data_IF_432613549948
#
_entry.id   IF_432613549948
#
_cell.length_a   1.000
_cell.length_b   1.000
_cell.length_c   1.000
_cell.angle_alpha   90.00
_cell.angle_beta   90.00
_cell.angle_gamma   90.00
#
_symmetry.space_group_name_H-M   'P 1'
#
loop_
_entity.id
_entity.type
_entity.pdbx_description
1 polymer ?
#
# COMPACT_ATOMS: atom_id res chain seq x y z
N UNK A 1 20.25 17.13 17.88
CA UNK A 1 19.56 18.17 17.35
C UNK A 1 20.55 19.19 17.99
N UNK A 2 21.69 19.86 17.48
CA UNK A 2 22.66 20.76 17.47
C UNK A 2 21.42 21.83 17.25
N UNK A 3 21.24 23.05 17.85
CA UNK A 3 20.54 24.14 17.56
C UNK A 3 20.90 24.87 16.97
N UNK A 4 21.32 25.12 14.85
CA UNK A 4 21.29 25.73 14.58
C UNK A 4 20.57 27.21 14.79
N UNK A 5 20.93 28.21 15.56
CA UNK A 5 20.33 29.28 15.46
C UNK A 5 19.78 29.90 14.29
N UNK A 6 17.99 29.91 13.94
CA UNK A 6 17.63 30.01 12.84
C UNK A 6 17.85 31.24 12.81
N UNK A 7 18.41 31.81 11.54
CA UNK A 7 18.96 33.40 11.20
C UNK A 7 17.25 33.97 10.10
N UNK A 8 16.82 34.94 11.02
CA UNK A 8 15.67 35.39 9.91
C UNK A 8 16.24 36.95 9.83
N UNK A 9 15.91 37.01 8.27
CA UNK A 9 16.31 38.52 7.95
C UNK A 9 15.43 39.61 7.86
N UNK A 10 15.58 40.91 7.99
CA UNK A 10 14.49 41.91 7.90
C UNK A 10 13.69 41.91 6.95
N UNK A 11 12.95 41.67 6.17
CA UNK A 11 12.26 42.10 4.67
C UNK A 11 12.58 43.69 4.34
N UNK A 12 12.98 44.37 4.94
CA UNK A 12 12.91 46.02 4.89
C UNK A 12 14.23 46.29 4.58
N UNK A 13 15.59 45.73 5.18
CA UNK A 13 16.74 45.95 5.02
C UNK A 13 18.05 45.02 5.01
N UNK A 14 17.27 43.47 5.19
CA UNK A 14 17.98 42.09 5.03
C UNK A 14 19.01 42.03 6.18
N UNK A 15 19.02 42.79 7.32
CA UNK A 15 19.70 42.44 8.88
C UNK A 15 19.29 41.66 9.31
N UNK A 16 20.07 40.62 10.38
CA UNK A 16 19.29 40.33 11.19
C UNK A 16 18.25 40.37 12.26
N UNK A 17 17.23 39.25 12.00
CA UNK A 17 16.00 39.82 12.86
C UNK A 17 14.99 38.73 13.63
N UNK A 18 14.31 38.87 14.57
CA UNK A 18 13.70 37.88 15.41
C UNK A 18 12.43 37.90 14.99
N UNK A 19 12.09 36.31 14.50
CA UNK A 19 10.80 35.66 14.27
C UNK A 19 9.86 35.19 15.56
N UNK A 20 8.91 36.31 15.48
CA UNK A 20 7.79 35.91 16.94
C UNK A 20 6.57 35.44 16.31
N UNK A 21 6.60 34.05 16.54
CA UNK A 21 5.40 33.36 15.75
C UNK A 21 4.35 33.59 17.18
N UNK A 22 3.36 33.57 16.81
CA UNK A 22 2.22 33.64 18.00
C UNK A 22 0.40 33.48 17.52
N UNK A 23 -0.22 34.80 17.91
CA UNK A 23 -1.51 34.28 17.41
C UNK A 23 -1.19 34.96 15.20
N UNK A 24 -0.37 35.98 15.67
CA UNK A 24 -0.24 36.47 14.17
C UNK A 24 1.65 36.38 14.65
N UNK A 25 2.08 35.91 13.02
CA UNK A 25 3.48 36.06 12.22
C UNK A 25 4.59 37.15 12.37
N UNK A 26 5.41 37.54 13.04
CA UNK A 26 5.93 38.72 12.58
C UNK A 26 7.38 39.00 12.36
N UNK A 27 8.41 39.81 12.22
CA UNK A 27 9.42 39.82 11.69
C UNK A 27 10.04 41.19 12.18
N UNK A 28 10.21 41.14 13.76
CA UNK A 28 11.33 41.98 14.50
C UNK A 28 12.73 42.72 14.24
N UNK A 29 12.75 43.88 13.73
CA UNK A 29 13.76 43.95 13.49
C UNK A 29 14.24 45.40 14.28
N UNK A 30 15.40 45.95 15.01
CA UNK A 30 15.81 46.44 15.75
C UNK A 30 16.03 48.20 15.12
N UNK A 31 16.03 48.33 13.67
CA UNK A 31 15.89 49.34 12.78
C UNK A 31 14.75 49.87 12.11
N UNK A 32 14.22 48.47 11.67
CA UNK A 32 13.03 49.06 11.02
C UNK A 32 11.89 48.53 11.81
N UNK A 33 12.01 47.99 12.80
CA UNK A 33 10.35 47.69 13.30
C UNK A 33 9.78 46.15 13.39
N UNK A 34 8.05 46.05 13.73
CA UNK A 34 8.04 45.37 13.57
C UNK A 34 7.13 45.37 11.99
N UNK A 35 7.33 43.89 11.21
CA UNK A 35 6.44 43.73 10.22
C UNK A 35 5.80 42.61 9.80
N UNK A 36 4.73 42.94 9.97
CA UNK A 36 3.43 41.37 9.78
C UNK A 36 3.54 40.35 8.93
N UNK A 37 3.79 39.21 9.20
CA UNK A 37 3.62 38.02 7.62
C UNK A 37 2.59 37.32 7.02
N UNK A 38 2.24 37.99 6.07
CA UNK A 38 0.43 37.17 6.08
C UNK A 38 0.89 35.54 5.21
N UNK A 39 0.10 34.99 5.67
CA UNK A 39 0.36 33.11 5.00
C UNK A 39 -1.40 33.42 3.90
N UNK A 40 -1.11 33.23 2.95
CA UNK A 40 -1.59 32.85 1.69
C UNK A 40 -2.19 31.62 1.62
N UNK A 41 -3.13 30.88 1.76
CA UNK A 41 -3.41 29.68 1.17
C UNK A 41 -3.74 30.11 -0.59
N UNK A 42 -3.17 29.57 -1.24
CA UNK A 42 -3.74 29.80 -2.48
C UNK A 42 -4.79 28.93 -3.32
N UNK A 43 -5.43 28.80 -4.21
CA UNK A 43 -6.50 28.19 -4.73
C UNK A 43 -5.85 26.63 -5.27
N UNK A 44 -4.76 26.60 -5.23
CA UNK A 44 -3.99 25.74 -6.22
C UNK A 44 -3.89 24.28 -4.51
N UNK A 45 -4.21 25.27 -3.50
CA UNK A 45 -3.21 24.49 -1.90
C UNK A 45 -2.28 24.88 -1.45
N UNK A 46 -1.45 25.59 -2.16
CA UNK A 46 0.11 25.50 -2.14
C UNK A 46 -0.37 26.65 -0.87
N UNK A 47 1.24 27.56 -0.11
CA UNK A 47 1.49 28.58 0.77
C UNK A 47 2.15 29.31 0.23
N UNK A 48 1.56 30.72 0.18
CA UNK A 48 2.61 32.42 -0.34
C UNK A 48 2.61 32.73 1.44
N UNK A 49 3.90 33.13 1.40
CA UNK A 49 4.00 33.92 2.51
C UNK A 49 4.27 35.42 2.32
N UNK A 50 3.69 36.69 2.28
CA UNK A 50 4.07 38.10 2.46
C UNK A 50 4.02 39.01 3.28
N UNK A 51 4.82 39.89 2.97
CA UNK A 51 4.86 40.87 4.12
C UNK A 51 3.42 42.22 4.18
N UNK A 52 2.40 42.15 4.97
CA UNK A 52 1.70 43.08 5.31
C UNK A 52 1.85 44.42 4.88
N UNK A 53 2.60 45.04 4.36
CA UNK A 53 3.24 46.73 4.43
C UNK A 53 3.16 46.84 3.19
N UNK A 54 4.22 45.79 2.40
CA UNK A 54 4.54 46.19 0.81
C UNK A 54 3.55 44.90 0.35
N UNK A 55 3.74 43.85 0.61
CA UNK A 55 3.12 42.58 0.38
C UNK A 55 3.95 41.74 -0.92
N UNK A 56 5.04 41.85 -0.75
CA UNK A 56 5.71 41.16 -1.13
C UNK A 56 6.41 39.56 -0.72
N UNK A 57 6.80 38.90 -1.28
CA UNK A 57 7.51 37.67 -0.63
C UNK A 57 8.48 37.59 0.28
N UNK A 58 7.87 37.03 1.49
CA UNK A 58 8.86 36.68 2.37
C UNK A 58 8.69 34.92 2.98
N UNK A 59 9.72 34.40 2.53
CA UNK A 59 9.87 33.07 2.82
C UNK A 59 10.03 33.09 4.31
N UNK A 60 9.50 32.29 5.59
CA UNK A 60 9.07 31.76 5.99
C UNK A 60 10.13 30.81 6.85
N UNK A 61 10.18 29.67 5.96
CA UNK A 61 10.60 28.54 6.34
C UNK A 61 12.44 28.28 5.62
N UNK A 62 12.92 27.97 6.90
CA UNK A 62 14.55 28.90 6.92
C UNK A 62 15.39 27.43 5.43
N UNK A 63 14.83 25.93 5.90
CA UNK A 63 15.50 25.06 4.84
C UNK A 63 15.20 25.95 3.27
N UNK A 64 14.16 26.20 2.91
CA UNK A 64 13.18 26.72 1.77
C UNK A 64 14.31 28.59 1.20
N UNK A 65 14.26 29.12 2.23
CA UNK A 65 15.28 30.44 2.23
C UNK A 65 16.69 29.77 1.83
N UNK A 66 17.22 28.72 2.45
CA UNK A 66 18.78 28.26 2.03
C UNK A 66 18.47 27.39 0.75
N UNK A 67 17.22 26.96 0.65
CA UNK A 67 17.31 26.05 -1.05
C UNK A 67 16.95 27.07 -2.10
N UNK A 68 16.40 28.27 -1.73
CA UNK A 68 16.56 29.71 -3.03
C UNK A 68 17.40 30.03 -2.85
N UNK A 69 18.47 29.99 -1.44
CA UNK A 69 19.59 31.27 -1.99
C UNK A 69 20.71 30.44 -2.93
N UNK A 70 20.90 28.84 -2.52
CA UNK A 70 21.72 27.91 -3.07
C UNK A 70 21.35 28.14 -5.02
N UNK A 71 19.92 28.38 -5.18
CA UNK A 71 19.44 28.31 -6.48
C UNK A 71 20.28 29.92 -7.10
N UNK A 72 20.34 30.73 -6.05
CA UNK A 72 20.48 32.31 -7.17
C UNK A 72 22.08 32.41 -6.85
N UNK A 73 22.68 31.40 -5.98
CA UNK A 73 24.28 31.12 -6.04
C UNK A 73 25.17 30.16 -7.47
N UNK A 74 23.81 29.32 -7.59
CA UNK A 74 24.42 28.29 -8.72
C UNK A 74 24.91 29.00 -10.06
N UNK A 75 26.03 28.62 -10.49
CA UNK A 75 27.23 29.28 -11.42
C UNK A 75 27.16 28.29 -12.60
N UNK A 76 26.20 27.24 -12.45
CA UNK A 76 27.12 26.33 -13.65
C UNK A 76 25.38 25.68 -13.89
N UNK A 77 25.16 24.65 -15.22
CA UNK A 77 23.93 23.94 -15.21
C UNK A 77 23.93 22.35 -14.19
N UNK A 78 24.88 22.36 -13.77
CA UNK A 78 24.83 20.78 -12.65
C UNK A 78 24.59 21.11 -11.26
N UNK A 79 25.00 22.99 -10.77
CA UNK A 79 24.87 23.39 -9.82
C UNK A 79 23.80 23.90 -9.31
N UNK A 80 22.68 24.24 -11.11
CA UNK A 80 21.41 24.49 -11.27
C UNK A 80 20.06 23.33 -10.91
N UNK A 81 20.87 22.02 -11.53
CA UNK A 81 19.80 21.15 -11.61
C UNK A 81 19.79 20.18 -9.82
N UNK A 82 21.18 20.82 -9.18
CA UNK A 82 21.57 20.20 -7.99
C UNK A 82 20.17 21.54 -7.21
N UNK A 83 20.53 22.49 -7.36
CA UNK A 83 19.99 23.80 -6.20
C UNK A 83 18.26 23.44 -6.80
N UNK A 84 18.14 23.54 -7.80
CA UNK A 84 16.53 23.06 -7.94
C UNK A 84 15.88 22.15 -8.08
N UNK A 85 16.50 21.06 -7.47
CA UNK A 85 16.07 19.58 -6.63
C UNK A 85 16.25 19.78 -5.63
N UNK A 86 16.66 20.51 -4.94
CA UNK A 86 16.84 20.85 -3.26
C UNK A 86 15.70 21.51 -2.86
N UNK A 87 15.55 22.36 -3.95
CA UNK A 87 14.31 23.31 -3.96
C UNK A 87 12.78 22.69 -3.89
N UNK A 88 12.71 21.93 -5.25
CA UNK A 88 11.74 20.87 -5.16
C UNK A 88 11.61 20.01 -3.87
N UNK A 89 12.34 19.66 -3.05
CA UNK A 89 12.13 18.81 -1.95
C UNK A 89 11.49 19.47 -0.78
N UNK A 90 12.36 20.47 -1.06
CA UNK A 90 11.89 21.65 0.21
C UNK A 90 10.47 21.84 0.09
N UNK A 91 9.98 22.69 -0.80
CA UNK A 91 8.76 22.62 -1.30
C UNK A 91 7.75 21.64 -0.95
N UNK A 92 8.16 20.27 -1.21
CA UNK A 92 7.03 19.32 -0.82
C UNK A 92 7.12 19.02 0.75
N UNK A 93 7.96 18.95 1.79
CA UNK A 93 8.22 18.97 2.51
C UNK A 93 7.48 19.37 3.33
N UNK A 94 7.41 20.97 2.88
CA UNK A 94 6.54 22.02 3.97
C UNK A 94 5.10 22.34 2.94
N UNK A 95 4.58 21.09 2.32
CA UNK A 95 3.53 21.37 1.94
C UNK A 95 2.79 21.87 0.59
N UNK A 96 4.18 22.26 -0.11
CA UNK A 96 3.49 23.58 -1.56
C UNK A 96 3.67 22.20 -2.80
N UNK A 97 3.33 21.30 -2.68
CA UNK A 97 3.32 20.39 -3.39
C UNK A 97 3.17 20.74 -5.09
N UNK A 98 2.59 21.97 -5.43
CA UNK A 98 2.19 22.43 -6.92
C UNK A 98 3.95 23.14 -7.43
N UNK A 99 4.08 23.65 -6.43
CA UNK A 99 5.36 24.58 -6.39
C UNK A 99 6.92 23.14 -6.73
N UNK A 100 6.34 22.57 -6.20
CA UNK A 100 7.44 21.26 -6.10
C UNK A 100 7.40 20.63 -7.31
N UNK A 101 6.37 20.06 -7.87
CA UNK A 101 5.73 19.38 -8.87
C UNK A 101 6.37 20.23 -10.12
N UNK A 102 5.95 21.65 -10.51
CA UNK A 102 7.04 22.32 -11.23
C UNK A 102 8.13 22.57 -11.42
N UNK A 103 8.79 22.95 -10.20
CA UNK A 103 10.52 22.30 -10.34
C UNK A 103 10.89 20.91 -10.26
N UNK A 104 9.94 19.88 -10.24
CA UNK A 104 10.51 18.66 -10.73
C UNK A 104 10.83 18.49 -12.03
N UNK A 105 9.50 19.00 -12.76
CA UNK A 105 9.33 19.02 -14.77
C UNK A 105 10.38 20.09 -14.58
N UNK A 106 11.32 21.15 -14.36
CA UNK A 106 11.89 22.02 -14.54
C UNK A 106 12.98 21.20 -14.46
N UNK A 107 13.64 20.67 -13.76
CA UNK A 107 14.86 19.94 -13.06
C UNK A 107 14.87 18.51 -14.14
N UNK A 108 13.34 18.03 -14.60
CA UNK A 108 13.45 16.67 -15.28
C UNK A 108 13.84 17.21 -17.44
N UNK A 109 13.24 18.43 -17.17
CA UNK A 109 13.44 19.06 -18.84
C UNK A 109 15.35 19.47 -18.97
N UNK A 110 15.49 20.27 -17.72
CA UNK A 110 16.96 19.95 -17.65
C UNK A 110 18.07 19.05 -17.97
N UNK A 111 17.67 18.56 -17.11
CA UNK A 111 18.56 17.17 -16.92
C UNK A 111 18.37 16.66 -18.38
N UNK A 112 17.28 16.46 -18.92
CA UNK A 112 17.19 15.82 -20.42
C UNK A 112 18.04 16.61 -22.08
N UNK A 113 17.96 17.99 -21.62
CA UNK A 113 18.87 18.90 -22.16
C UNK A 113 20.14 18.54 -22.31
N UNK A 114 20.77 18.45 -21.14
CA UNK A 114 22.64 18.25 -20.61
C UNK A 114 22.66 17.10 -21.35
N UNK A 115 21.62 15.84 -20.90
CA UNK A 115 22.30 14.45 -21.38
C UNK A 115 21.87 14.78 -23.00
N UNK A 116 21.38 15.10 -23.58
CA UNK A 116 21.31 15.82 -24.92
C UNK A 116 22.63 16.22 -25.29
N UNK A 117 23.19 17.10 -24.28
CA UNK A 117 24.17 18.07 -25.05
C UNK A 117 25.72 17.51 -24.74
N UNK A 118 25.59 15.83 -24.24
CA UNK A 118 26.73 15.12 -24.34
C UNK A 118 26.89 14.54 -22.75
N UNK A 119 26.37 15.29 -21.72
CA UNK A 119 26.45 15.37 -20.33
C UNK A 119 25.92 13.82 -19.80
N UNK A 120 26.75 12.65 -19.93
CA UNK A 120 26.21 11.05 -19.53
C UNK A 120 26.03 11.12 -17.82
N UNK A 121 26.56 12.04 -17.48
CA UNK A 121 26.00 12.37 -15.60
C UNK A 121 24.78 12.08 -15.38
N UNK A 122 24.18 13.11 -16.56
CA UNK A 122 22.51 13.67 -16.39
C UNK A 122 21.90 12.70 -17.09
N UNK A 123 21.94 11.68 -17.95
CA UNK A 123 21.33 10.63 -18.52
C UNK A 123 20.76 9.58 -17.38
N UNK A 124 21.55 9.14 -16.23
CA UNK A 124 21.57 8.39 -15.33
C UNK A 124 20.12 8.97 -14.28
N UNK A 125 20.76 10.54 -14.03
CA UNK A 125 20.18 11.27 -13.14
C UNK A 125 18.65 11.52 -13.99
N UNK A 126 18.48 11.92 -15.28
CA UNK A 126 17.20 11.73 -15.89
C UNK A 126 16.34 10.77 -15.82
N UNK A 127 16.84 9.47 -15.44
CA UNK A 127 16.07 7.91 -15.81
C UNK A 127 15.40 7.74 -14.12
N UNK A 128 16.36 8.58 -12.66
CA UNK A 128 15.79 8.48 -11.65
C UNK A 128 15.03 9.87 -11.41
N UNK A 129 14.91 10.87 -12.31
CA UNK A 129 13.71 11.67 -12.33
C UNK A 129 12.76 11.84 -12.76
N UNK A 130 12.35 10.80 -13.43
CA UNK A 130 11.38 9.84 -14.17
C UNK A 130 10.26 9.75 -13.20
N UNK A 131 10.43 9.14 -12.52
CA UNK A 131 9.38 8.33 -11.36
C UNK A 131 9.01 9.68 -10.31
N UNK A 132 10.08 10.39 -9.98
CA UNK A 132 9.86 11.69 -9.20
C UNK A 132 8.24 12.13 -9.48
N UNK A 133 8.56 13.07 -11.32
CA UNK A 133 7.49 13.53 -12.00
C UNK A 133 6.55 13.02 -11.70
N UNK A 134 6.73 11.26 -12.09
CA UNK A 134 5.70 10.55 -12.40
C UNK A 134 4.55 10.54 -10.81
N UNK A 135 5.57 10.82 -9.60
CA UNK A 135 5.01 10.52 -8.29
C UNK A 135 3.87 11.73 -8.15
N UNK A 136 3.93 12.72 -8.36
CA UNK A 136 3.15 13.90 -8.47
C UNK A 136 1.80 13.77 -9.09
N UNK A 137 2.08 13.23 -10.19
CA UNK A 137 0.59 12.77 -10.91
C UNK A 137 0.19 11.41 -10.22
N UNK A 138 0.37 10.59 -9.98
CA UNK A 138 0.22 9.52 -8.95
C UNK A 138 -1.08 9.81 -7.90
N UNK A 139 -0.21 10.63 -7.28
CA UNK A 139 -0.64 11.53 -5.69
C UNK A 139 -1.95 11.96 -6.01
N UNK A 140 -1.95 12.63 -7.02
CA UNK A 140 -2.87 13.23 -7.74
C UNK A 140 -4.15 12.57 -8.04
N UNK A 141 -3.99 11.12 -8.12
CA UNK A 141 -4.81 10.38 -9.07
C UNK A 141 -4.82 10.21 -10.43
N UNK A 142 -4.02 11.07 -11.02
CA UNK A 142 -3.80 11.17 -12.80
C UNK A 142 -3.35 10.09 -13.20
N UNK A 143 -3.23 8.79 -13.04
CA UNK A 143 -2.80 7.58 -13.56
C UNK A 143 -2.13 7.39 -15.17
N UNK A 144 -3.09 8.48 -16.05
CA UNK A 144 -2.83 9.07 -16.90
C UNK A 144 -1.52 9.72 -17.26
N UNK A 145 -1.45 11.22 -16.90
CA UNK A 145 -0.15 11.60 -16.90
C UNK A 145 0.56 10.88 -16.38
N UNK A 146 1.08 10.21 -15.30
CA UNK A 146 2.07 9.18 -14.80
C UNK A 146 2.24 8.82 -16.01
N UNK A 147 1.75 8.15 -16.86
CA UNK A 147 1.97 6.96 -17.74
C UNK A 147 2.44 7.65 -18.99
N UNK A 148 2.13 8.70 -19.33
CA UNK A 148 2.72 9.60 -20.21
C UNK A 148 3.98 10.22 -20.04
N UNK A 149 4.67 10.48 -18.84
CA UNK A 149 5.67 10.80 -18.23
C UNK A 149 6.50 9.64 -17.68
N UNK A 150 6.27 8.28 -17.38
CA UNK A 150 6.73 7.18 -17.95
C UNK A 150 7.13 6.69 -19.27
N UNK A 151 6.47 6.45 -20.66
CA UNK A 151 6.38 6.47 -21.92
C UNK A 151 7.46 7.84 -22.55
N UNK A 152 7.05 8.89 -21.98
CA UNK A 152 7.93 9.35 -22.51
C UNK A 152 9.64 9.61 -22.07
N UNK A 153 9.72 9.17 -21.02
CA UNK A 153 10.74 8.57 -19.99
C UNK A 153 11.99 7.69 -20.73
N UNK A 154 10.49 6.43 -20.88
CA UNK A 154 11.50 5.10 -22.03
C UNK A 154 11.66 5.94 -23.36
N UNK A 155 11.27 6.62 -23.75
CA UNK A 155 11.75 6.94 -25.20
C UNK A 155 12.95 7.86 -25.36
N UNK A 156 13.27 8.17 -24.72
CA UNK A 156 14.52 9.01 -24.13
C UNK A 156 15.98 7.60 -23.97
N UNK A 157 15.10 6.63 -23.24
CA UNK A 157 16.41 5.59 -22.73
C UNK A 157 17.65 5.58 -23.94
N UNK A 158 17.13 5.44 -25.64
CA UNK A 158 18.14 4.49 -26.16
C UNK A 158 18.48 3.02 -26.07
N UNK A 159 19.69 2.84 -26.26
CA UNK A 159 20.66 1.64 -25.87
C UNK A 159 21.10 1.55 -24.41
N UNK A 160 20.72 2.57 -23.47
CA UNK A 160 21.07 2.09 -22.06
C UNK A 160 20.43 1.31 -21.76
N UNK A 161 21.38 0.16 -21.19
CA UNK A 161 21.11 -0.83 -19.86
C UNK A 161 21.61 -1.16 -18.59
N UNK A 162 20.64 -0.08 -17.95
CA UNK A 162 21.15 0.19 -16.67
C UNK A 162 20.22 -0.45 -15.97
N UNK A 163 20.50 -0.19 -14.48
CA UNK A 163 19.47 -0.67 -13.50
C UNK A 163 18.51 0.25 -12.81
N UNK A 164 18.58 2.01 -13.56
CA UNK A 164 18.20 2.46 -13.37
C UNK A 164 16.90 2.62 -14.41
N UNK A 165 17.19 2.37 -15.61
CA UNK A 165 15.98 1.89 -16.73
C UNK A 165 15.21 0.50 -16.14
N UNK A 166 15.38 -0.51 -15.80
CA UNK A 166 15.36 -1.70 -15.53
C UNK A 166 14.12 -0.89 -14.55
N UNK A 167 14.43 -0.30 -13.52
CA UNK A 167 13.60 0.42 -12.69
C UNK A 167 12.65 0.97 -12.91
N UNK A 168 12.70 2.12 -14.22
CA UNK A 168 11.97 2.90 -14.78
C UNK A 168 10.92 1.80 -15.07
N UNK A 169 11.20 0.89 -15.79
CA UNK A 169 10.42 -0.22 -16.70
C UNK A 169 9.58 -1.04 -15.43
N UNK A 170 10.13 -0.77 -14.40
CA UNK A 170 9.16 -1.94 -13.09
C UNK A 170 7.69 -0.78 -12.69
N UNK A 171 8.20 0.50 -12.90
CA UNK A 171 7.39 1.74 -12.64
C UNK A 171 6.67 1.68 -13.35
N UNK A 172 6.68 1.48 -14.84
CA UNK A 172 6.07 2.32 -15.61
C UNK A 172 5.21 0.47 -16.08
N UNK A 173 5.83 -0.83 -15.48
CA UNK A 173 4.87 -1.88 -15.60
C UNK A 173 3.66 -1.99 -14.63
N UNK A 174 3.65 -1.29 -13.26
CA UNK A 174 2.82 -0.74 -12.43
C UNK A 174 1.94 0.43 -12.64
N UNK A 175 2.03 1.28 -13.33
CA UNK A 175 1.31 2.34 -13.96
C UNK A 175 0.22 1.51 -14.78
N UNK A 176 1.07 1.03 -15.62
CA UNK A 176 0.19 -0.08 -16.99
C UNK A 176 -1.03 -1.44 -16.17
N UNK A 177 -0.65 -1.49 -14.79
CA UNK A 177 -1.35 -2.76 -14.11
C UNK A 177 -2.12 -1.47 -13.75
N UNK A 178 -2.07 -0.73 -12.97
CA UNK A 178 -3.18 0.22 -12.06
C UNK A 178 -4.15 0.62 -13.44
N UNK A 179 -3.52 0.83 -14.30
CA UNK A 179 -4.85 1.47 -15.77
C UNK A 179 -5.50 -0.11 -16.66
N UNK A 180 -4.99 -1.04 -15.92
CA UNK A 180 -5.58 -2.67 -16.61
C UNK A 180 -5.33 -3.39 -17.80
N UNK A 181 -3.91 -2.19 -18.37
CA UNK A 181 -3.09 -2.71 -19.78
C UNK A 181 -2.02 -3.86 -18.83
N UNK A 182 -2.40 -4.87 -18.86
CA UNK A 182 -2.13 -6.19 -19.02
C UNK A 182 -0.70 -6.42 -19.45
N UNK A 183 -1.03 -5.93 -21.15
CA UNK A 183 -0.31 -6.09 -22.61
C UNK A 183 0.66 -5.80 -22.14
N UNK A 184 1.55 -4.21 -22.12
CA UNK A 184 2.07 -3.23 -21.85
C UNK A 184 2.75 -3.82 -20.32
N UNK A 185 2.02 -3.69 -19.54
CA UNK A 185 2.51 -4.24 -17.94
C UNK A 185 3.34 -5.56 -17.97
N UNK A 186 2.67 -6.94 -18.84
CA UNK A 186 3.87 -7.36 -18.86
C UNK A 186 4.95 -7.76 -19.61
N UNK A 187 5.16 -7.09 -20.89
CA UNK A 187 6.15 -6.56 -21.45
C UNK A 187 7.08 -5.97 -20.66
N UNK A 188 6.85 -4.56 -20.10
CA UNK A 188 7.41 -4.00 -19.09
C UNK A 188 8.73 -4.27 -18.26
N UNK A 189 7.96 -5.88 -17.50
CA UNK A 189 8.35 -6.21 -16.31
C UNK A 189 9.14 -7.34 -16.74
N UNK A 190 8.86 -8.14 -17.72
CA UNK A 190 9.89 -8.66 -18.78
C UNK A 190 11.26 -8.37 -19.29
N UNK A 191 10.76 -7.00 -19.88
CA UNK A 191 12.22 -6.09 -20.23
C UNK A 191 12.91 -5.83 -18.82
N UNK A 192 12.32 -5.36 -17.75
CA UNK A 192 12.88 -5.00 -16.60
C UNK A 192 13.27 -6.11 -16.01
N UNK A 193 13.02 -7.61 -16.11
CA UNK A 193 13.40 -8.36 -15.22
C UNK A 193 15.02 -8.97 -16.39
N UNK A 194 15.02 -8.95 -17.70
CA UNK A 194 16.35 -9.59 -18.51
C UNK A 194 17.13 -8.07 -18.52
N UNK A 195 17.29 -7.01 -18.14
CA UNK A 195 18.14 -6.05 -17.84
C UNK A 195 18.24 -5.67 -16.40
N UNK A 196 17.84 -6.10 -15.25
CA UNK A 196 18.65 -6.63 -14.44
C UNK A 196 19.39 -7.76 -14.14
N UNK A 197 18.92 -8.90 -14.82
CA UNK A 197 19.81 -9.99 -14.94
C UNK A 197 21.19 -9.64 -15.51
N UNK A 198 20.75 -9.24 -16.78
CA UNK A 198 22.18 -8.57 -17.51
C UNK A 198 23.53 -7.61 -16.58
N UNK A 199 22.38 -6.52 -16.23
CA UNK A 199 23.31 -5.55 -15.13
C UNK A 199 24.31 -6.38 -13.91
N UNK A 200 23.21 -7.41 -13.00
CA UNK A 200 24.11 -8.37 -12.11
C UNK A 200 24.89 -9.32 -12.87
N UNK A 201 25.07 -9.56 -13.85
CA UNK A 201 26.18 -10.50 -14.47
C UNK A 201 27.26 -10.09 -14.79
N UNK A 202 27.01 -8.81 -15.45
CA UNK A 202 28.22 -7.72 -15.55
C UNK A 202 28.43 -7.23 -14.08
N UNK A 203 28.13 -7.51 -13.26
CA UNK A 203 28.67 -6.36 -11.71
C UNK A 203 28.46 -5.37 -11.89
N UNK A 204 27.69 -4.46 -12.95
CA UNK A 204 27.88 -2.65 -12.36
C UNK A 204 27.23 -2.59 -11.10
N UNK A 205 26.00 -3.18 -10.78
CA UNK A 205 25.62 -2.74 -9.39
C UNK A 205 25.22 -4.29 -8.65
N UNK A 206 25.49 -3.64 -7.44
CA UNK A 206 25.06 -5.27 -6.23
C UNK A 206 23.78 -5.81 -6.68
N UNK A 207 23.64 -6.87 -6.46
CA UNK A 207 22.54 -8.21 -6.58
C UNK A 207 21.49 -7.64 -5.58
N UNK A 208 20.48 -7.06 -5.93
CA UNK A 208 19.83 -6.72 -5.31
C UNK A 208 18.25 -8.38 -5.53
N UNK A 209 17.96 -9.15 -4.33
CA UNK A 209 16.75 -9.93 -4.10
C UNK A 209 15.41 -9.19 -4.19
N UNK A 210 15.71 -7.91 -3.82
CA UNK A 210 14.33 -7.22 -3.93
C UNK A 210 13.39 -7.15 -5.00
N UNK A 211 14.30 -6.13 -5.73
CA UNK A 211 13.95 -5.85 -6.94
C UNK A 211 13.46 -6.97 -8.30
N UNK A 212 14.49 -8.47 -7.75
CA UNK A 212 13.73 -9.49 -8.28
C UNK A 212 12.68 -9.86 -8.21
N UNK A 213 12.75 -10.07 -6.62
CA UNK A 213 11.51 -10.85 -6.22
C UNK A 213 10.46 -10.00 -6.54
N UNK A 214 10.46 -8.74 -6.92
CA UNK A 214 9.12 -7.71 -7.14
C UNK A 214 8.50 -8.03 -8.24
N UNK A 215 9.56 -8.10 -9.50
CA UNK A 215 9.33 -8.74 -10.91
C UNK A 215 9.29 -9.61 -10.86
N UNK A 216 9.29 -10.76 -10.30
CA UNK A 216 9.16 -11.68 -10.44
C UNK A 216 7.52 -11.46 -10.11
N UNK A 217 7.06 -11.50 -9.12
CA UNK A 217 5.91 -11.37 -8.34
C UNK A 217 4.92 -10.86 -9.08
N UNK A 218 5.02 -9.81 -9.51
CA UNK A 218 4.44 -8.45 -10.80
C UNK A 218 4.04 -9.32 -12.16
N UNK A 219 5.03 -9.96 -12.61
CA UNK A 219 4.76 -11.59 -13.63
C UNK A 219 3.60 -12.48 -13.25
N UNK A 220 4.17 -13.31 -12.35
CA UNK A 220 2.95 -14.18 -11.65
C UNK A 220 1.94 -13.48 -11.80
N UNK A 221 1.29 -12.58 -11.16
CA UNK A 221 0.14 -11.58 -10.62
C UNK A 221 -0.18 -11.13 -12.43
N UNK A 222 0.24 -11.11 -13.32
CA UNK A 222 -0.05 -11.10 -14.44
C UNK A 222 -0.74 -11.75 -15.59
N UNK A 223 0.45 -12.71 -15.58
CA UNK A 223 0.01 -13.96 -16.17
C UNK A 223 -1.36 -15.26 -15.48
N UNK A 224 -1.08 -15.41 -14.08
CA UNK A 224 -2.01 -15.73 -12.88
C UNK A 224 -3.91 -15.34 -13.93
N UNK A 225 -3.98 -13.83 -14.02
CA UNK A 225 -4.83 -12.83 -14.53
C UNK A 225 -5.08 -13.37 -16.00
N UNK A 226 -4.35 -14.03 -16.77
CA UNK A 226 -4.39 -14.36 -17.74
C UNK A 226 -4.65 -16.27 -18.13
N UNK A 227 -4.74 -16.80 -16.93
CA UNK A 227 -4.96 -18.06 -17.07
C UNK A 227 -3.58 -19.08 -17.07
N UNK A 228 -2.15 -18.59 -17.42
CA UNK A 228 -1.22 -19.10 -17.26
C UNK A 228 -0.28 -19.74 -16.26
N UNK A 229 -0.82 -20.47 -15.79
CA UNK A 229 -0.62 -21.08 -14.41
C UNK A 229 0.43 -21.92 -14.20
N UNK A 230 1.15 -22.41 -15.35
CA UNK A 230 2.67 -22.96 -15.14
C UNK A 230 3.50 -21.47 -15.21
N UNK A 231 3.77 -20.93 -15.83
CA UNK A 231 4.36 -19.48 -15.90
C UNK A 231 4.42 -18.91 -14.64
N UNK A 232 2.70 -18.62 -14.27
CA UNK A 232 2.72 -18.42 -12.63
C UNK A 232 4.11 -19.15 -11.39
N UNK A 233 3.46 -20.07 -11.73
CA UNK A 233 4.39 -21.15 -10.45
C UNK A 233 6.02 -21.22 -10.42
N UNK A 234 6.70 -20.99 -12.47
CA UNK A 234 7.73 -20.78 -12.00
C UNK A 234 8.50 -19.04 -11.83
N UNK A 235 6.95 -18.13 -12.08
CA UNK A 235 7.62 -16.40 -11.62
C UNK A 235 7.45 -16.82 -9.88
N UNK A 236 6.49 -17.22 -9.40
CA UNK A 236 6.63 -17.59 -8.12
C UNK A 236 7.63 -17.99 -7.24
N UNK A 237 8.28 -19.09 -7.79
CA UNK A 237 9.34 -20.53 -7.40
C UNK A 237 10.36 -19.08 -7.42
N UNK A 238 10.73 -18.73 -8.15
CA UNK A 238 12.01 -17.78 -8.50
C UNK A 238 11.55 -16.71 -7.60
N UNK A 239 10.38 -15.81 -6.88
CA UNK A 239 10.53 -14.75 -5.99
C UNK A 239 10.20 -15.44 -4.59
N UNK A 240 10.26 -16.89 -4.38
CA UNK A 240 10.56 -17.65 -3.16
C UNK A 240 11.80 -17.51 -3.01
N UNK A 241 12.32 -17.91 -3.94
CA UNK A 241 14.08 -17.85 -4.15
C UNK A 241 14.55 -16.93 -3.43
N UNK A 242 13.89 -15.82 -4.45
CA UNK A 242 15.08 -14.29 -3.76
C UNK A 242 14.34 -13.95 -2.73
N UNK A 243 13.40 -14.17 -2.37
CA UNK A 243 12.73 -13.87 -0.62
C UNK A 243 13.50 -14.58 -0.08
N UNK A 244 13.64 -15.73 0.22
CA UNK A 244 14.45 -16.70 1.18
C UNK A 244 15.79 -15.85 0.85
N UNK A 245 16.50 -15.38 0.14
CA UNK A 245 17.89 -14.68 0.10
C UNK A 245 17.56 -13.43 0.64
N UNK A 246 16.66 -12.29 0.62
CA UNK A 246 16.91 -11.34 0.87
C UNK A 246 16.57 -11.46 2.72
N UNK A 247 16.32 -12.58 3.08
CA UNK A 247 16.10 -12.55 4.90
C UNK A 247 17.56 -12.94 5.18
N UNK A 248 18.59 -13.21 4.60
CA UNK A 248 20.18 -13.22 4.65
C UNK A 248 21.05 -12.34 4.38
N UNK A 249 20.55 -10.90 3.29
CA UNK A 249 20.95 -10.03 2.69
C UNK A 249 20.70 -8.77 3.29
N UNK A 250 19.31 -8.91 3.87
CA UNK A 250 19.04 -7.14 4.55
C UNK A 250 18.18 -7.17 5.50
N UNK A 251 17.94 -5.99 5.63
CA UNK A 251 17.04 -5.95 7.31
C UNK A 251 15.56 -6.81 7.04
N UNK A 252 14.78 -7.13 8.45
CA UNK A 252 14.18 -8.30 8.27
C UNK A 252 13.08 -6.97 8.76
N UNK A 253 11.44 -7.24 8.16
CA UNK A 253 10.77 -6.25 8.29
C UNK A 253 9.69 -7.04 8.33
N UNK A 254 8.31 -6.80 9.17
CA UNK A 254 6.89 -7.81 9.12
C UNK A 254 6.95 -7.92 7.91
N UNK A 255 6.71 -7.03 6.47
CA UNK A 255 6.31 -7.02 5.17
C UNK A 255 7.00 -7.91 4.33
N UNK A 256 8.23 -8.20 4.44
CA UNK A 256 9.26 -8.86 4.16
C UNK A 256 8.74 -10.41 4.58
N UNK A 257 8.43 -10.61 5.71
CA UNK A 257 8.17 -12.10 6.00
C UNK A 257 6.82 -12.60 6.06
N UNK A 258 5.89 -11.54 5.77
CA UNK A 258 4.54 -11.78 5.70
C UNK A 258 4.83 -12.00 3.85
N UNK A 259 5.59 -11.65 3.06
CA UNK A 259 5.86 -11.52 1.66
C UNK A 259 5.81 -12.92 1.03
N UNK A 260 7.25 -13.48 1.75
CA UNK A 260 7.83 -14.90 1.94
C UNK A 260 6.28 -15.60 2.31
N UNK A 261 5.76 -15.77 3.45
CA UNK A 261 4.53 -16.76 3.78
C UNK A 261 3.27 -16.31 2.21
N UNK A 262 3.43 -15.47 1.60
CA UNK A 262 2.57 -15.18 0.74
C UNK A 262 3.02 -16.14 -0.81
N UNK A 263 4.09 -16.42 -0.83
CA UNK A 263 5.34 -17.10 -2.27
C UNK A 263 4.92 -18.40 -1.68
N UNK A 264 5.15 -18.71 -0.53
CA UNK A 264 5.27 -19.77 0.45
C UNK A 264 3.80 -20.42 0.15
N UNK A 265 2.91 -19.76 0.70
CA UNK A 265 1.24 -20.09 -0.11
C UNK A 265 0.77 -20.46 -1.18
N UNK A 266 1.31 -18.91 -2.11
CA UNK A 266 0.70 -20.18 -3.60
C UNK A 266 1.44 -21.11 -4.03
N UNK A 267 2.67 -21.48 -3.66
CA UNK A 267 4.00 -22.66 -4.22
C UNK A 267 3.04 -23.82 -3.60
N UNK A 268 2.11 -24.13 -1.93
CA UNK A 268 1.57 -24.63 -2.01
C UNK A 268 0.27 -24.63 -2.53
N UNK A 269 -0.38 -24.18 -2.61
CA UNK A 269 -1.36 -24.10 -3.81
C UNK A 269 -1.23 -25.03 -5.65
N UNK A 270 0.24 -24.49 -5.57
CA UNK A 270 0.60 -25.36 -6.78
C UNK A 270 0.66 -26.74 -6.64
N UNK A 271 1.46 -27.24 -5.46
CA UNK A 271 1.54 -28.52 -5.47
C UNK A 271 0.12 -29.23 -5.05
N UNK A 272 -0.57 -28.79 -4.63
CA UNK A 272 -1.79 -29.20 -4.26
C UNK A 272 -2.69 -29.47 -5.57
N UNK A 273 -2.19 -28.38 -6.62
CA UNK A 273 -2.61 -28.92 -8.09
C UNK A 273 -2.52 -29.70 -8.65
N UNK A 274 -0.94 -30.14 -8.33
CA UNK A 274 -0.57 -31.87 -8.81
C UNK A 274 -0.18 -32.44 -7.66
N UNK A 275 -1.34 -32.68 -6.96
CA UNK A 275 -1.64 -33.48 -6.16
C UNK A 275 -0.60 -34.05 -4.97
N UNK A 276 -0.11 -33.25 -4.83
CA UNK A 276 1.25 -33.38 -3.50
C UNK A 276 0.97 -32.42 -2.46
N UNK A 277 -0.17 -33.09 -1.57
CA UNK A 277 -0.54 -32.29 -0.33
C UNK A 277 0.31 -32.22 0.49
N UNK A 278 0.96 -33.55 1.08
CA UNK A 278 2.16 -33.75 1.79
C UNK A 278 3.01 -32.23 1.95
N UNK A 279 3.80 -32.13 0.54
CA UNK A 279 4.35 -31.14 0.21
C UNK A 279 4.09 -29.96 0.42
N UNK A 280 2.68 -29.51 -0.56
CA UNK A 280 1.92 -28.62 0.13
C UNK A 280 1.71 -28.17 1.52
N UNK A 281 1.52 -28.76 2.65
CA UNK A 281 0.95 -28.78 4.28
C UNK A 281 2.53 -28.46 4.83
N UNK A 282 3.55 -29.07 4.26
CA UNK A 282 5.12 -28.47 4.68
C UNK A 282 5.52 -27.52 4.56
N UNK A 283 4.90 -27.14 3.04
CA UNK A 283 5.46 -25.81 2.72
C UNK A 283 4.85 -24.82 3.79
N UNK A 284 3.73 -24.89 4.14
CA UNK A 284 2.69 -24.12 5.14
C UNK A 284 3.39 -24.12 6.24
N UNK A 285 3.38 -25.17 6.58
CA UNK A 285 4.75 -25.15 8.29
C UNK A 285 5.76 -24.88 7.95
N UNK A 286 6.50 -24.49 7.50
CA UNK A 286 7.89 -24.13 6.91
C UNK A 286 7.86 -22.52 7.09
N UNK A 287 7.17 -22.22 6.42
CA UNK A 287 6.47 -20.47 6.68
C UNK A 287 6.08 -20.02 7.97
N UNK A 288 5.13 -21.05 8.85
CA UNK A 288 5.13 -20.63 10.25
C UNK A 288 6.50 -20.85 10.85
N UNK A 289 7.51 -21.71 10.81
CA UNK A 289 8.30 -22.01 11.88
C UNK A 289 9.40 -21.06 11.01
N UNK A 290 9.41 -20.69 9.92
CA UNK A 290 10.63 -19.49 9.75
C UNK A 290 10.62 -18.57 10.06
N UNK A 291 9.43 -17.86 10.39
CA UNK A 291 8.61 -16.55 10.84
C UNK A 291 8.43 -16.63 12.23
N UNK A 292 8.33 -17.70 13.01
CA UNK A 292 8.32 -17.72 14.12
C UNK A 292 9.91 -17.31 14.85
N UNK A 293 10.71 -17.94 14.16
CA UNK A 293 11.74 -17.35 14.45
C UNK A 293 12.28 -15.91 14.50
N UNK A 294 11.27 -15.30 14.26
CA UNK A 294 11.96 -13.26 14.29
C UNK A 294 10.65 -13.21 15.36
N UNK A 295 10.73 -13.12 16.63
CA UNK A 295 10.19 -12.76 17.96
C UNK A 295 9.55 -11.46 17.66
N UNK A 296 10.17 -10.06 16.86
CA UNK A 296 9.80 -9.39 16.60
C UNK A 296 8.82 -9.05 15.96
N UNK A 297 8.15 -9.78 14.93
CA UNK A 297 7.38 -9.44 13.96
C UNK A 297 5.98 -10.44 14.13
N UNK A 298 5.48 -10.09 15.44
CA UNK A 298 4.61 -10.64 15.53
C UNK A 298 2.99 -10.66 14.77
N UNK A 299 3.31 -9.90 14.08
CA UNK A 299 1.71 -9.16 13.14
C UNK A 299 2.35 -10.82 11.92
N UNK A 300 3.56 -10.06 11.56
CA UNK A 300 3.99 -11.29 10.23
C UNK A 300 3.64 -13.10 10.80
N UNK A 301 3.93 -13.46 12.11
CA UNK A 301 3.73 -14.81 12.43
C UNK A 301 2.05 -15.08 12.90
N UNK A 302 1.52 -13.71 12.86
CA UNK A 302 -0.14 -14.20 13.26
C UNK A 302 -0.47 -14.68 11.70
N UNK A 303 0.05 -13.73 11.01
CA UNK A 303 -0.04 -13.61 9.35
C UNK A 303 -0.12 -15.39 8.69
N UNK A 304 1.38 -15.50 9.11
CA UNK A 304 1.48 -17.09 8.35
C UNK A 304 0.69 -18.19 8.94
N UNK A 305 0.64 -18.21 10.49
CA UNK A 305 -0.63 -19.10 11.27
C UNK A 305 -1.64 -18.87 10.67
N UNK A 306 -2.37 -17.70 9.71
CA UNK A 306 -3.90 -17.62 9.78
C UNK A 306 -3.93 -18.05 8.22
N UNK A 307 -2.45 -17.88 7.46
CA UNK A 307 -2.25 -18.78 6.23
C UNK A 307 -2.61 -20.17 5.44
N UNK A 308 -2.38 -20.43 7.53
CA UNK A 308 -1.92 -22.30 7.22
C UNK A 308 -3.28 -22.62 7.75
N UNK A 309 -3.82 -21.86 8.77
CA UNK A 309 -5.09 -22.38 9.55
C UNK A 309 -6.33 -22.10 7.89
N UNK A 310 -6.13 -21.22 7.08
CA UNK A 310 -7.40 -21.15 5.62
C UNK A 310 -6.80 -22.53 5.38
N UNK A 311 -5.56 -22.45 4.88
CA UNK A 311 -5.34 -23.69 4.32
C UNK A 311 -5.97 -25.06 4.41
N UNK A 312 -5.60 -25.23 5.78
CA UNK A 312 -6.15 -26.74 6.42
C UNK A 312 -7.09 -26.78 6.20
N UNK A 313 -8.18 -25.36 6.93
CA UNK A 313 -9.32 -25.38 6.82
C UNK A 313 -10.69 -25.63 5.35
N UNK A 314 -9.80 -25.33 4.04
CA UNK A 314 -10.06 -25.69 2.87
C UNK A 314 -9.79 -27.65 2.54
N UNK A 315 -9.30 -28.05 3.72
CA UNK A 315 -8.77 -29.41 3.43
C UNK A 315 -9.65 -30.62 3.99
N UNK A 316 -10.23 -29.88 5.19
CA UNK A 316 -10.98 -30.57 6.21
C UNK A 316 -12.58 -29.80 6.30
N UNK A 317 -13.54 -30.36 6.14
CA UNK A 317 -14.84 -30.09 6.58
C UNK A 317 -14.97 -29.82 8.24
N UNK A 318 -14.02 -30.53 8.78
CA UNK A 318 -14.23 -30.90 10.06
C UNK A 318 -13.14 -29.48 11.00
N UNK A 319 -13.40 -28.26 11.08
CA UNK A 319 -12.35 -27.66 12.13
C UNK A 319 -11.21 -28.25 12.99
N UNK A 320 -9.87 -28.44 11.98
CA UNK A 320 -8.54 -28.65 12.87
C UNK A 320 -8.68 -28.66 13.86
N UNK A 321 -7.60 -29.28 14.69
CA UNK A 321 -7.20 -29.59 16.18
C UNK A 321 -6.52 -28.31 16.09
N UNK A 322 -6.52 -27.08 17.48
CA UNK A 322 -5.55 -26.77 17.72
C UNK A 322 -5.68 -25.23 17.39
N UNK A 323 -6.77 -25.37 16.24
CA UNK A 323 -7.40 -23.70 15.55
C UNK A 323 -7.56 -22.81 16.50
N UNK A 324 -8.35 -23.24 17.62
CA UNK A 324 -8.77 -22.33 18.84
C UNK A 324 -7.34 -21.19 19.29
N UNK A 325 -6.44 -22.53 19.67
CA UNK A 325 -5.29 -21.58 20.30
C UNK A 325 -4.86 -20.85 19.19
N UNK A 326 -4.43 -21.10 17.94
CA UNK A 326 -3.75 -20.02 16.84
C UNK A 326 -4.92 -19.16 16.69
N UNK A 327 -5.88 -18.80 17.09
CA UNK A 327 -6.30 -18.03 17.03
C UNK A 327 -6.67 -16.64 18.29
N UNK A 328 -6.39 -17.59 19.02
CA UNK A 328 -6.22 -16.60 20.06
C UNK A 328 -4.95 -16.23 20.23
N UNK A 329 -3.99 -16.14 19.56
CA UNK A 329 -2.53 -15.79 19.23
C UNK A 329 -2.73 -15.08 18.27
N UNK A 330 -3.32 -15.31 17.49
CA UNK A 330 -3.26 -14.17 15.80
C UNK A 330 -4.11 -13.23 16.34
N UNK A 331 -5.58 -13.45 16.89
CA UNK A 331 -6.11 -12.00 16.87
C UNK A 331 -5.45 -10.83 17.60
N UNK A 332 -4.90 -10.78 18.87
CA UNK A 332 -4.10 -9.60 19.54
C UNK A 332 -2.73 -9.27 18.70
N UNK A 333 -2.65 -10.21 18.27
CA UNK A 333 -0.91 -9.68 17.69
C UNK A 333 -1.71 -8.87 15.90
N UNK A 334 -2.34 -9.03 15.37
CA UNK A 334 -3.02 -8.47 14.60
C UNK A 334 -4.04 -7.09 14.75
N UNK A 335 -4.72 -7.24 15.94
CA UNK A 335 -5.23 -5.88 16.73
C UNK A 335 -4.08 -4.98 17.30
N UNK A 336 -2.68 -5.56 17.73
CA UNK A 336 -2.38 -4.50 17.65
C UNK A 336 -1.33 -3.74 16.63
N UNK A 337 -1.66 -4.21 15.30
CA UNK A 337 -1.04 -3.23 14.39
C UNK A 337 -1.83 -1.87 14.41
N UNK A 338 -0.21 -1.05 14.54
CA UNK A 338 -1.13 0.77 14.72
C UNK A 338 -1.79 0.89 13.43
N UNK A 339 -1.65 0.65 12.04
CA UNK A 339 -2.20 0.86 10.84
C UNK A 339 -3.37 -0.08 10.12
N UNK A 340 -4.68 -0.72 10.89
CA UNK A 340 -5.67 -1.13 10.30
C UNK A 340 -6.21 -1.05 8.91
N UNK A 341 -5.04 -1.72 7.81
CA UNK A 341 -5.02 -1.36 6.26
C UNK A 341 -6.39 -2.44 5.97
N UNK A 342 -6.53 -2.53 4.58
CA UNK A 342 -7.99 -3.71 4.56
C UNK A 342 -7.60 -5.40 4.88
N UNK A 343 -6.60 -5.40 4.44
CA UNK A 343 -5.64 -6.66 4.84
C UNK A 343 -5.62 -7.10 6.04
N UNK A 344 -5.41 -6.25 7.03
CA UNK A 344 -5.69 -6.51 7.92
C UNK A 344 -7.00 -7.02 9.05
N UNK A 345 -7.88 -5.79 8.45
CA UNK A 345 -9.03 -6.20 8.95
C UNK A 345 -9.78 -7.33 8.38
N UNK A 346 -9.62 -7.82 6.98
CA UNK A 346 -10.29 -8.96 6.53
C UNK A 346 -9.09 -10.20 7.20
N UNK A 347 -7.96 -10.06 7.41
CA UNK A 347 -7.61 -11.14 8.71
C UNK A 347 -8.30 -11.22 9.59
N UNK A 348 -8.32 -9.93 10.87
CA UNK A 348 -8.77 -10.30 11.80
C UNK A 348 -10.30 -10.55 11.69
N UNK A 349 -10.97 -10.17 11.01
CA UNK A 349 -12.40 -10.82 10.30
C UNK A 349 -12.48 -12.50 10.17
N UNK A 350 -11.50 -13.34 9.70
CA UNK A 350 -11.76 -14.33 9.00
C UNK A 350 -11.23 -15.02 10.51
N UNK A 351 -10.06 -14.28 10.95
CA UNK A 351 -9.91 -14.88 12.69
C UNK A 351 -10.84 -15.28 13.93
N UNK A 352 -11.52 -14.16 13.80
CA UNK A 352 -12.67 -13.62 14.89
C UNK A 352 -13.96 -14.81 13.98
N UNK A 353 -13.79 -14.58 12.86
CA UNK A 353 -14.98 -16.25 12.53
C UNK A 353 -14.35 -17.43 12.79
N UNK A 354 -12.75 -17.52 12.41
CA UNK A 354 -12.46 -18.89 12.66
C UNK A 354 -12.61 -19.38 14.40
N UNK A 355 -12.12 -18.40 15.33
CA UNK A 355 -12.42 -18.28 16.46
C UNK A 355 -14.12 -19.05 17.00
N UNK A 356 -14.69 -18.02 16.42
CA UNK A 356 -16.52 -18.63 16.70
C UNK A 356 -17.29 -20.13 16.58
N UNK A 357 -16.44 -20.44 15.20
CA UNK A 357 -16.64 -21.56 14.94
C UNK A 357 -16.17 -23.06 15.85
N UNK A 358 -14.87 -22.36 16.61
CA UNK A 358 -14.35 -23.44 17.55
C UNK A 358 -14.85 -23.41 18.71
N UNK A 359 -15.66 -22.16 19.13
CA UNK A 359 -16.14 -21.98 20.54
C UNK A 359 -16.84 -22.93 21.04
N UNK A 360 -17.77 -23.46 22.57
CA UNK A 360 -18.94 -23.78 23.18
C UNK A 360 -19.76 -23.44 22.44
N UNK A 361 -21.02 -23.79 21.32
CA UNK A 361 -22.09 -23.33 20.76
C UNK A 361 -23.16 -22.82 22.02
N UNK A 362 -23.05 -23.17 23.23
CA UNK A 362 -23.52 -23.00 24.29
C UNK A 362 -23.37 -21.11 25.12
N UNK A 363 -21.82 -21.15 24.75
CA UNK A 363 -21.40 -19.67 24.98
C UNK A 363 -21.84 -18.57 23.96
N UNK A 364 -22.34 -18.13 24.65
CA UNK A 364 -23.72 -17.08 23.61
C UNK A 364 -22.80 -15.77 24.04
N UNK A 365 -22.43 -15.51 25.15
CA UNK A 365 -21.58 -14.08 24.86
C UNK A 365 -20.15 -13.99 24.13
N UNK A 366 -19.34 -15.30 24.01
CA UNK A 366 -18.25 -15.53 23.98
C UNK A 366 -18.19 -15.37 22.29
N UNK A 367 -19.55 -16.21 21.75
CA UNK A 367 -19.84 -16.44 20.77
C UNK A 367 -20.16 -14.74 19.81
N UNK A 368 -20.81 -13.84 20.64
CA UNK A 368 -21.09 -12.72 19.95
C UNK A 368 -20.24 -11.55 20.19
N UNK A 369 -19.11 -11.68 20.76
CA UNK A 369 -17.85 -11.24 21.00
C UNK A 369 -17.09 -10.78 19.54
N UNK A 370 -17.02 -12.28 19.49
CA UNK A 370 -16.11 -13.11 17.86
C UNK A 370 -16.89 -12.22 16.30
N UNK A 371 -18.24 -12.64 16.56
CA UNK A 371 -18.80 -12.64 15.70
C UNK A 371 -18.97 -10.99 15.55
N UNK A 372 -19.47 -9.99 16.66
CA UNK A 372 -19.11 -8.99 16.36
C UNK A 372 -17.56 -8.37 16.02
N UNK A 373 -16.53 -8.83 16.51
CA UNK A 373 -15.18 -8.80 15.95
C UNK A 373 -15.02 -8.49 14.41
N UNK A 374 -15.84 -9.98 14.08
CA UNK A 374 -15.67 -10.14 12.44
C UNK A 374 -16.41 -9.35 11.82
N UNK A 375 -17.73 -9.13 12.30
CA UNK A 375 -18.78 -7.72 11.72
C UNK A 375 -18.07 -6.57 11.30
N UNK A 376 -17.23 -5.91 12.41
CA UNK A 376 -16.87 -4.89 12.45
C UNK A 376 -15.77 -4.66 11.68
N UNK A 377 -14.55 -5.30 11.54
CA UNK A 377 -13.69 -5.30 10.59
C UNK A 377 -14.26 -5.69 9.37
N UNK A 378 -15.44 -6.66 9.18
CA UNK A 378 -15.84 -6.64 7.40
C UNK A 378 -16.66 -5.26 7.14
N UNK A 379 -17.21 -4.55 8.02
CA UNK A 379 -17.98 -3.53 8.19
C UNK A 379 -16.67 -2.53 7.03
N UNK A 380 -15.55 -2.05 8.27
CA UNK A 380 -15.18 -1.31 8.05
C UNK A 380 -14.07 -1.64 6.72
N UNK A 381 -14.18 -2.36 6.08
CA UNK A 381 -13.37 -3.21 4.22
C UNK A 381 -14.92 -2.51 3.80
N UNK A 382 -15.83 -2.74 4.02
CA UNK A 382 -17.12 -2.68 3.34
C UNK A 382 -16.97 -0.61 2.59
N UNK A 383 -16.84 0.12 4.46
CA UNK A 383 -16.68 1.53 3.98
C UNK A 383 -15.19 1.89 3.10
N UNK A 384 -14.31 1.14 3.05
CA UNK A 384 -13.46 1.08 2.21
C UNK A 384 -13.52 0.60 0.92
N UNK A 385 -14.62 0.30 0.74
CA UNK A 385 -15.31 -0.14 -0.81
C UNK A 385 -14.89 -1.33 -1.61
N UNK A 386 -14.25 -2.42 -1.07
CA UNK A 386 -13.51 -3.63 -1.82
C UNK A 386 -14.01 -4.85 -0.98
N UNK A 387 -14.94 -5.08 -0.06
CA UNK A 387 -15.14 -5.89 0.75
C UNK A 387 -15.63 -7.40 0.15
N UNK A 388 -15.52 -8.73 0.76
CA UNK A 388 -16.09 -9.64 -0.30
C UNK A 388 -17.71 -9.75 0.43
N UNK A 389 -18.38 -9.23 -0.46
CA UNK A 389 -20.17 -9.07 0.00
C UNK A 389 -20.75 -10.52 0.71
N UNK A 390 -19.91 -11.81 0.26
CA UNK A 390 -20.66 -13.21 0.20
C UNK A 390 -19.48 -13.47 1.94
N UNK A 391 -18.87 -13.07 2.29
CA UNK A 391 -18.42 -12.99 3.01
C UNK A 391 -18.57 -12.29 4.68
N UNK A 392 -18.80 -10.72 4.20
CA UNK A 392 -20.11 -10.18 4.80
C UNK A 392 -21.14 -10.62 5.14
N UNK A 393 -21.82 -11.21 4.28
CA UNK A 393 -22.91 -11.37 4.22
C UNK A 393 -23.84 -12.64 5.32
N UNK A 394 -22.20 -13.86 5.37
CA UNK A 394 -21.37 -15.05 5.81
C UNK A 394 -21.79 -14.83 7.43
N UNK A 395 -21.32 -13.93 7.85
CA UNK A 395 -20.84 -12.99 9.52
C UNK A 395 -22.18 -12.62 9.57
N UNK A 396 -22.49 -11.32 8.96
CA UNK A 396 -23.68 -10.61 9.26
C UNK A 396 -24.76 -11.57 9.59
N UNK A 397 -25.17 -12.73 8.67
CA UNK A 397 -26.09 -13.61 9.30
C UNK A 397 -26.20 -14.39 10.11
N UNK A 398 -25.03 -14.74 10.78
CA UNK A 398 -24.67 -15.30 12.63
C UNK A 398 -25.01 -14.37 12.93
N UNK A 399 -23.84 -13.51 12.74
CA UNK A 399 -24.20 -12.29 14.21
C UNK A 399 -25.97 -11.77 14.26
N UNK A 400 -26.28 -11.20 13.22
CA UNK A 400 -28.01 -11.41 13.53
C UNK A 400 -28.65 -12.10 14.26
N UNK A 401 -28.33 -13.62 13.68
CA UNK A 401 -28.97 -14.99 14.28
C UNK A 401 -29.20 -14.67 16.28
N UNK A 402 -27.73 -14.28 16.52
CA UNK A 402 -27.66 -14.21 17.78
C UNK A 402 -28.05 -12.86 18.49
N UNK A 403 -27.88 -11.88 17.73
CA UNK A 403 -28.76 -11.00 18.27
C UNK A 403 -30.08 -10.51 17.91
N UNK A 404 -30.81 -10.95 17.45
CA UNK A 404 -31.69 -11.66 17.49
C UNK A 404 -32.74 -12.12 18.80
N UNK A 405 -31.62 -13.33 19.59
CA UNK A 405 -32.03 -14.19 20.95
C UNK A 405 -31.75 -12.95 21.81
N UNK A 406 -30.38 -11.58 21.92
CA UNK A 406 -30.08 -11.22 22.98
C UNK A 406 -30.18 -9.96 23.40
N UNK A 407 -29.83 -9.14 21.99
CA UNK A 407 -29.88 -7.85 21.79
C UNK A 407 -30.29 -7.29 20.78
N UNK A 408 -31.89 -7.12 20.42
CA UNK A 408 -32.96 -6.97 19.64
C UNK A 408 -33.00 -5.43 18.59
N UNK A 409 -32.00 -4.59 19.93
CA UNK A 409 -32.00 -3.19 19.29
C UNK A 409 -30.50 -2.93 18.45
N UNK A 410 -29.43 -3.69 18.95
CA UNK A 410 -28.51 -3.86 18.11
C UNK A 410 -28.27 -5.02 16.46
N UNK A 411 -29.14 -5.49 16.44
CA UNK A 411 -30.04 -6.34 15.79
C UNK A 411 -30.58 -5.43 14.59
N UNK A 412 -31.53 -4.45 15.08
CA UNK A 412 -31.63 -3.54 14.35
C UNK A 412 -30.56 -2.50 13.76
N UNK A 413 -29.37 -1.79 14.38
CA UNK A 413 -29.02 -1.17 13.84
C UNK A 413 -28.00 -1.75 12.75
N UNK A 414 -27.37 -3.15 12.88
CA UNK A 414 -26.39 -4.02 11.67
C UNK A 414 -27.55 -4.04 10.75
N UNK A 415 -28.73 -4.12 11.15
CA UNK A 415 -29.66 -4.16 9.45
C UNK A 415 -29.21 -2.75 8.92
N UNK A 416 -29.80 -1.30 9.34
CA UNK A 416 -29.75 -0.54 9.46
C UNK A 416 -27.98 -0.06 8.63
N UNK A 417 -27.51 -0.49 9.01
CA UNK A 417 -25.56 -0.48 8.78
C UNK A 417 -25.90 -1.16 7.51
N UNK A 418 -26.07 -2.36 7.22
CA UNK A 418 -26.02 -3.45 5.91
C UNK A 418 -26.84 -2.74 4.66
N UNK A 419 -27.72 -1.82 5.03
CA UNK A 419 -28.93 -1.05 4.35
C UNK A 419 -28.23 -0.23 3.66
N UNK A 420 -27.44 0.73 4.57
CA UNK A 420 -26.68 2.09 4.15
C UNK A 420 -25.20 1.16 2.85
N UNK A 421 -24.99 0.15 3.21
CA UNK A 421 -24.04 -0.71 2.39
C UNK A 421 -24.75 -0.71 0.80
N UNK A 422 -25.94 -0.99 0.89
CA UNK A 422 -26.77 -1.00 -0.50
C UNK A 422 -27.39 -2.67 -0.14
N UNK A 423 -27.17 -3.41 0.76
CA UNK A 423 -28.09 -4.80 0.61
C UNK A 423 -29.15 -4.29 0.72
N UNK A 424 -29.77 -5.10 0.53
CA UNK A 424 -31.81 -4.86 0.06
C UNK A 424 -32.16 -5.76 1.16
N UNK A 425 -33.21 -5.18 1.88
CA UNK A 425 -34.37 -5.63 2.58
C UNK A 425 -34.41 -7.41 2.68
N UNK A 426 -34.70 -7.39 1.62
CA UNK A 426 -35.12 -8.99 0.83
C UNK A 426 -33.94 -10.00 1.12
N UNK A 427 -32.68 -9.81 1.09
CA UNK A 427 -31.65 -10.39 1.69
C UNK A 427 -31.45 -10.55 3.12
N UNK A 428 -31.45 -9.51 3.39
CA UNK A 428 -31.45 -9.40 5.13
C UNK A 428 -32.36 -10.19 5.51
N UNK A 429 -33.80 -10.36 5.26
CA UNK A 429 -34.96 -11.24 5.74
C UNK A 429 -34.82 -12.57 5.33
N UNK A 430 -34.26 -12.96 4.17
CA UNK A 430 -33.86 -14.65 3.68
C UNK A 430 -32.36 -14.78 4.66
N UNK A 431 -31.52 -13.75 5.06
CA UNK A 431 -31.10 -14.58 6.00
C UNK A 431 -31.39 -14.74 7.63
N UNK A 432 -32.71 -14.03 7.66
CA UNK A 432 -33.32 -13.87 9.12
C UNK A 432 -34.25 -14.55 8.97
N UNK A 433 -34.59 -15.65 7.81
CA UNK A 433 -35.38 -16.34 7.87
C UNK A 433 -35.19 -18.27 7.92
N UNK A 434 -33.55 -17.94 7.94
CA UNK A 434 -32.64 -19.36 8.39
C UNK A 434 -33.24 -20.03 9.51
N UNK A 435 -33.89 -20.81 9.73
CA UNK A 435 -34.47 -22.04 10.97
C UNK A 435 -33.39 -22.15 11.03
N UNK A 436 -34.04 -21.93 12.88
CA UNK A 436 -32.68 -22.87 13.73
C UNK A 436 -32.71 -24.11 13.87
N UNK A 437 -33.42 -24.84 13.08
CA UNK A 437 -33.48 -26.25 12.56
C UNK A 437 -32.19 -26.75 11.39
N UNK A 438 -31.16 -26.19 11.73
CA UNK A 438 -29.87 -27.10 10.58
C UNK A 438 -28.64 -25.78 10.79
N UNK A 439 -28.25 -25.02 11.82
CA UNK A 439 -26.66 -24.45 11.88
C UNK A 439 -25.80 -25.64 12.70
N UNK A 440 -26.89 -26.55 13.16
CA UNK A 440 -26.09 -27.55 14.08
C UNK A 440 -26.09 -28.74 12.98
N UNK A 441 -26.23 -28.71 12.25
CA UNK A 441 -25.84 -29.76 10.93
C UNK A 441 -25.08 -29.26 10.15
N UNK A 442 -23.90 -30.75 9.96
CA UNK A 442 -22.63 -30.32 9.18
C UNK A 442 -22.78 -30.10 8.16
N UNK A 443 -24.00 -30.53 7.48
CA UNK A 443 -24.19 -29.64 5.84
C UNK A 443 -24.72 -28.32 5.92
N UNK A 444 -24.85 -27.79 7.20
CA UNK A 444 -25.29 -26.28 6.57
C UNK A 444 -23.85 -25.72 6.99
N UNK A 445 -23.06 -25.94 7.61
CA UNK A 445 -21.36 -25.72 8.01
C UNK A 445 -20.78 -25.82 6.46
N UNK A 446 -20.68 -26.77 6.13
CA UNK A 446 -19.91 -27.40 4.62
C UNK A 446 -20.59 -26.70 3.65
N UNK A 447 -21.78 -26.36 3.44
CA UNK A 447 -22.94 -25.51 2.35
C UNK A 447 -22.55 -23.86 2.33
N UNK A 448 -22.02 -23.22 3.71
CA UNK A 448 -21.19 -22.01 3.68
C UNK A 448 -19.37 -22.14 3.39
N UNK A 449 -19.10 -23.19 3.74
CA UNK A 449 -17.61 -23.61 3.15
C UNK A 449 -17.27 -23.75 2.03
N UNK A 450 -18.20 -24.80 1.20
CA UNK A 450 -18.04 -24.90 -0.49
C UNK A 450 -17.87 -23.59 -1.59
N UNK A 451 -18.60 -22.79 -0.98
CA UNK A 451 -18.53 -21.57 -1.55
C UNK A 451 -17.36 -20.34 -1.32
N UNK A 452 -16.67 -20.36 -0.29
CA UNK A 452 -15.46 -19.85 -0.30
C UNK A 452 -14.55 -21.04 -1.08
N UNK A 453 -14.44 -21.99 -1.37
CA UNK A 453 -13.44 -22.76 -2.02
C UNK A 453 -13.44 -22.87 -3.74
N UNK A 454 -14.44 -21.66 -4.48
CA UNK A 454 -14.97 -21.94 -5.56
C UNK A 454 -13.72 -20.56 -5.99
N UNK A 455 -12.68 -20.91 -7.33
CA UNK A 455 -12.30 -20.26 -8.21
C UNK A 455 -12.59 -18.67 -8.01
N UNK A 456 -11.80 -17.66 -8.44
CA UNK A 456 -12.42 -15.88 -8.48
C UNK A 456 -13.67 -16.39 -9.90
N UNK A 457 -14.67 -16.51 -9.84
CA UNK A 457 -15.69 -16.12 -10.50
C UNK A 457 -16.24 -14.63 -10.08
N UNK A 458 -16.24 -13.79 -10.83
CA UNK A 458 -16.32 -12.22 -11.05
C UNK A 458 -17.61 -11.74 -9.75
N UNK A 459 -16.74 -11.68 -8.15
CA UNK A 459 -18.27 -10.87 -7.25
C UNK A 459 -17.99 -9.67 -7.89
N UNK A 460 -19.82 -9.34 -7.73
CA UNK A 460 -20.20 -8.03 -7.96
C UNK A 460 -19.58 -6.92 -6.80
N UNK A 461 -18.06 -6.67 -6.96
CA UNK A 461 -18.16 -5.31 -6.44
C UNK A 461 -19.16 -4.12 -6.01
N UNK A 462 -19.53 -3.82 -5.04
CA UNK A 462 -20.62 -2.57 -4.73
C UNK A 462 -19.94 -1.39 -4.62
N UNK A 463 -19.56 -0.86 -6.20
CA UNK A 463 -19.55 0.26 -6.34
C UNK A 463 -20.83 1.33 -5.74
N UNK A 464 -19.89 1.97 -4.78
CA UNK A 464 -20.72 3.43 -4.08
C UNK A 464 -21.15 4.58 -5.28
N UNK A 465 -22.49 4.29 -5.60
CA UNK A 465 -22.76 5.23 -6.70
C UNK A 465 -22.43 6.46 -5.49
N UNK A 466 -21.46 7.44 -5.48
CA UNK A 466 -21.74 8.94 -4.99
C UNK A 466 -22.81 9.64 -5.51
N UNK A 467 -24.17 9.41 -5.16
CA UNK A 467 -24.86 10.56 -5.43
C UNK A 467 -24.32 11.95 -5.04
N UNK A 468 -24.09 12.47 -6.05
CA UNK A 468 -24.02 14.31 -6.11
C UNK A 468 -25.51 15.03 -5.86
N UNK A 469 -25.91 14.95 -5.31
CA UNK A 469 -26.17 15.78 -4.50
C UNK A 469 -26.31 17.53 -5.44
N UNK A 470 -26.60 17.65 -6.20
CA UNK A 470 -27.16 19.01 -7.02
C UNK A 470 -27.26 19.73 -5.97
#
# INVERSE_FOLDING_TARGET
>A
MSGEEVEFTCPKCGKVAELRSGYETSVICSDCGETKIIMNFLSNGDIETVTSDTGEYYELEPSVRSALKAVGEATDDLAKVDALSLLSDRYSETGREIKAEDLAKEVLSLMLRLANDGDERMRARYFNQVPICAAFAIARGDNKEAMDIYSNGLDQVGDSRTVEVASMKVNYGFICMMRKDLINSEKAFKEALELTKECFARGDVGDDPYLLATIYDSLRLIVSKNNRMQEAEEYMSSALEERRRLLKTASITSARLIELADSMGFVAESEERKNHPEEASALMDEAVNIIKGYEGHKDAYAYALLNRAKYRQTKSPEIPEGFLEEMNVIIPALDAVAIKDKRTCENLAQAYMFRSMTRDPNDYDDLLDDLKGAYDNLYTVAQMGDVNEMFLMSVAHSYLVLLNMKDHDRAKEVREELMELGISQSDLDRASRGTIGNVNSKKTKIDMLSSQAAKPIPGRRLRRQIKHKE
#
